data_IF_951977331475
#
_entry.id   IF_951977331475
#
_cell.length_a   1.000
_cell.length_b   1.000
_cell.length_c   1.000
_cell.angle_alpha   90.00
_cell.angle_beta   90.00
_cell.angle_gamma   90.00
#
_symmetry.space_group_name_H-M   'P 1'
#
loop_
_entity.id
_entity.type
_entity.pdbx_description
1 polymer ?
#
# COMPACT_ATOMS: atom_id res chain seq x y z
N UNK A 1 -20.48 12.79 -16.92
CA UNK A 1 -20.80 11.65 -16.38
C UNK A 1 -19.78 10.83 -15.34
N UNK A 2 -20.99 10.50 -14.11
CA UNK A 2 -20.31 10.14 -13.14
C UNK A 2 -20.29 8.86 -13.15
N UNK A 3 -19.46 7.99 -13.69
CA UNK A 3 -19.65 6.53 -13.72
C UNK A 3 -18.19 5.88 -13.70
N UNK A 4 -18.42 4.63 -13.02
CA UNK A 4 -17.31 3.50 -12.05
C UNK A 4 -17.38 2.13 -13.12
N UNK A 5 -15.72 1.87 -13.14
CA UNK A 5 -16.15 0.21 -13.82
C UNK A 5 -15.05 -0.43 -12.97
N UNK A 6 -14.41 -1.79 -13.12
CA UNK A 6 -14.03 -3.02 -12.78
C UNK A 6 -12.77 -3.31 -13.73
N UNK A 7 -12.32 -3.04 -13.18
CA UNK A 7 -10.74 -3.70 -13.60
C UNK A 7 -10.29 -5.13 -12.68
N UNK A 8 -10.16 -6.04 -13.88
CA UNK A 8 -9.78 -7.30 -13.40
C UNK A 8 -8.46 -7.51 -13.89
N UNK A 9 -7.58 -8.27 -12.51
CA UNK A 9 -5.66 -8.24 -12.95
C UNK A 9 -5.80 -10.12 -12.72
N UNK A 10 -5.23 -10.50 -13.87
CA UNK A 10 -5.50 -12.04 -13.60
C UNK A 10 -3.05 -12.39 -13.22
N UNK A 11 -3.17 -12.66 -12.72
CA UNK A 11 -1.48 -13.79 -12.76
C UNK A 11 -1.82 -14.98 -12.98
N UNK A 12 -0.85 -15.43 -14.03
CA UNK A 12 -0.74 -17.38 -14.75
C UNK A 12 1.08 -17.25 -14.84
N UNK A 13 1.75 -16.59 -13.80
CA UNK A 13 3.50 -16.50 -13.29
C UNK A 13 3.43 -18.06 -12.80
N UNK A 14 4.79 -18.56 -12.17
CA UNK A 14 5.51 -19.30 -11.82
C UNK A 14 4.33 -19.21 -9.94
N UNK A 15 4.07 -20.70 -9.62
CA UNK A 15 3.41 -21.16 -8.26
C UNK A 15 4.12 -21.53 -7.40
N UNK A 16 5.13 -20.09 -7.41
CA UNK A 16 6.45 -20.56 -6.39
C UNK A 16 6.48 -19.59 -5.10
N UNK A 17 7.78 -19.86 -4.32
CA UNK A 17 8.33 -19.04 -3.23
C UNK A 17 8.51 -17.11 -3.06
N UNK A 18 8.32 -17.02 -4.79
CA UNK A 18 8.57 -15.81 -4.93
C UNK A 18 8.04 -14.28 -5.18
N UNK A 19 7.79 -13.97 -4.24
CA UNK A 19 6.60 -12.21 -4.48
C UNK A 19 7.18 -11.47 -5.40
N UNK A 20 6.24 -11.01 -6.27
CA UNK A 20 6.47 -10.63 -7.51
C UNK A 20 5.83 -8.81 -7.39
N UNK A 21 6.18 -7.96 -8.25
CA UNK A 21 5.89 -6.26 -8.16
C UNK A 21 5.25 -5.84 -9.00
N UNK A 22 4.43 -5.48 -9.38
CA UNK A 22 3.92 -4.84 -10.64
C UNK A 22 3.62 -3.58 -10.93
N UNK A 23 4.20 -2.72 -11.58
CA UNK A 23 3.43 -1.44 -11.32
C UNK A 23 2.30 -1.53 -12.17
N UNK A 24 1.33 -0.54 -11.84
CA UNK A 24 -0.30 -0.58 -12.79
C UNK A 24 0.21 0.79 -13.74
N UNK A 25 -0.38 1.04 -14.45
CA UNK A 25 0.03 2.53 -15.19
C UNK A 25 -1.45 3.13 -15.75
N UNK A 26 -1.93 4.16 -15.19
CA UNK A 26 -2.83 4.25 -15.75
C UNK A 26 -2.81 5.53 -16.74
N UNK A 27 -3.19 5.61 -17.53
CA UNK A 27 -3.67 6.91 -18.20
C UNK A 27 -4.87 7.18 -19.14
N UNK A 28 -4.71 8.33 -18.34
CA UNK A 28 -6.52 9.32 -18.70
C UNK A 28 -6.23 10.53 -19.83
N UNK A 29 -7.16 10.71 -20.55
CA UNK A 29 -6.84 11.43 -21.59
C UNK A 29 -8.88 12.10 -21.67
N UNK A 30 -8.49 13.31 -21.09
CA UNK A 30 -9.75 14.43 -21.29
C UNK A 30 -10.01 14.34 -22.82
N UNK A 31 -11.22 13.70 -22.78
CA UNK A 31 -11.42 14.50 -24.57
C UNK A 31 -12.44 15.64 -24.18
N UNK A 32 -11.41 16.71 -24.80
CA UNK A 32 -11.86 18.22 -25.65
C UNK A 32 -13.33 17.86 -26.23
N UNK A 33 -14.36 18.44 -26.25
CA UNK A 33 -15.23 18.94 -27.21
C UNK A 33 -14.77 20.25 -28.13
N UNK A 34 -14.03 19.23 -29.43
CA UNK A 34 -13.60 20.19 -30.37
C UNK A 34 -15.19 20.69 -30.96
N UNK A 35 -15.72 22.30 -30.64
CA UNK A 35 -16.78 22.83 -30.69
C UNK A 35 -16.33 22.96 -32.69
N UNK A 36 -17.55 22.25 -33.20
CA UNK A 36 -17.88 22.52 -34.87
C UNK A 36 -18.56 23.94 -34.57
N UNK A 37 -17.80 25.00 -34.18
CA UNK A 37 -18.17 26.63 -35.19
C UNK A 37 -17.17 26.27 -35.91
N UNK A 38 -18.33 26.85 -36.99
CA UNK A 38 -17.39 26.72 -38.61
C UNK A 38 -16.59 27.87 -38.81
N UNK A 39 -15.84 28.53 -37.87
CA UNK A 39 -14.57 29.34 -38.02
C UNK A 39 -12.88 28.37 -38.24
N UNK A 40 -12.27 28.88 -39.06
CA UNK A 40 -11.46 27.97 -40.04
C UNK A 40 -10.07 27.58 -38.73
N UNK A 41 -10.23 27.87 -37.50
CA UNK A 41 -9.27 27.48 -36.63
C UNK A 41 -9.97 26.89 -35.36
N UNK A 42 -9.91 25.89 -35.22
CA UNK A 42 -9.95 25.71 -33.38
C UNK A 42 -8.75 24.85 -32.94
N UNK A 43 -8.43 24.93 -31.85
CA UNK A 43 -7.30 25.05 -31.42
C UNK A 43 -7.47 24.00 -30.15
N UNK A 44 -7.99 22.45 -30.08
CA UNK A 44 -8.11 21.72 -29.33
C UNK A 44 -7.04 21.02 -28.22
N UNK A 45 -7.50 21.81 -26.59
CA UNK A 45 -6.82 21.63 -25.33
C UNK A 45 -7.09 19.95 -24.89
N UNK A 46 -6.11 19.02 -25.24
CA UNK A 46 -6.60 17.98 -24.47
C UNK A 46 -5.71 18.02 -22.98
N UNK A 47 -6.40 17.91 -22.07
CA UNK A 47 -5.89 17.38 -20.38
C UNK A 47 -5.17 15.79 -20.43
N UNK A 48 -4.06 16.00 -19.84
CA UNK A 48 -3.44 14.22 -19.86
C UNK A 48 -3.00 13.87 -18.51
N UNK A 49 -3.18 12.52 -17.62
CA UNK A 49 -2.76 12.46 -16.83
C UNK A 49 -2.45 11.16 -16.67
N UNK A 50 -1.10 10.81 -15.74
CA UNK A 50 -0.45 9.69 -15.70
C UNK A 50 -0.22 9.39 -14.17
N UNK A 51 -1.17 8.12 -13.79
CA UNK A 51 -1.38 7.79 -12.27
C UNK A 51 -0.33 6.60 -12.46
N UNK A 52 0.75 6.46 -11.48
CA UNK A 52 1.11 4.94 -11.18
C UNK A 52 0.65 4.11 -9.69
N UNK A 53 0.27 3.08 -9.84
CA UNK A 53 0.03 2.03 -8.55
C UNK A 53 1.00 1.28 -8.70
N UNK A 54 1.29 0.22 -7.48
CA UNK A 54 1.59 -1.07 -7.49
C UNK A 54 0.84 -1.59 -7.32
N UNK A 55 0.68 -3.14 -7.69
CA UNK A 55 0.38 -4.42 -7.79
C UNK A 55 1.11 -5.31 -6.70
N UNK A 56 1.05 -5.85 -5.69
CA UNK A 56 2.05 -6.88 -5.23
C UNK A 56 1.31 -8.51 -5.07
N UNK A 57 2.16 -9.59 -5.95
CA UNK A 57 1.52 -10.91 -5.76
C UNK A 57 2.10 -11.96 -5.01
N UNK A 58 1.65 -11.87 -3.70
CA UNK A 58 2.38 -12.80 -2.37
C UNK A 58 2.35 -14.16 -3.25
N UNK A 59 3.71 -14.89 -2.99
CA UNK A 59 4.12 -16.28 -3.34
C UNK A 59 3.17 -17.15 -3.09
N UNK A 60 2.68 -18.06 -3.83
CA UNK A 60 1.83 -19.31 -3.92
C UNK A 60 2.70 -20.54 -2.48
N UNK A 61 3.39 -20.34 -2.35
CA UNK A 61 3.86 -20.70 -1.30
C UNK A 61 4.88 -19.74 -0.07
N UNK A 62 3.82 -19.28 0.46
CA UNK A 62 3.55 -18.67 1.36
C UNK A 62 4.30 -18.72 2.63
N UNK A 63 5.20 -18.16 3.12
CA UNK A 63 6.04 -18.90 4.55
C UNK A 63 6.18 -17.34 5.32
N UNK A 64 4.66 -16.99 6.06
CA UNK A 64 4.54 -15.72 6.97
C UNK A 64 5.66 -15.81 8.25
N UNK A 65 6.47 -15.64 8.37
CA UNK A 65 7.33 -15.35 9.82
C UNK A 65 7.78 -13.87 10.24
N UNK A 66 7.74 -13.32 11.39
CA UNK A 66 8.13 -12.46 11.79
C UNK A 66 8.92 -12.89 13.08
N UNK A 67 9.62 -11.12 13.36
CA UNK A 67 10.24 -11.68 15.16
C UNK A 67 9.88 -9.89 15.16
N UNK A 68 9.22 -9.84 16.05
CA UNK A 68 9.04 -8.70 17.05
C UNK A 68 10.20 -8.42 18.26
N UNK A 69 10.96 -7.56 18.64
CA UNK A 69 11.66 -7.40 19.51
C UNK A 69 11.75 -5.70 19.84
N UNK A 70 12.25 -4.76 20.64
CA UNK A 70 12.33 -3.74 20.83
C UNK A 70 11.93 -2.72 20.47
N UNK A 71 10.43 -3.05 19.75
CA UNK A 71 9.91 -1.83 19.50
C UNK A 71 9.56 -2.27 18.05
N UNK A 72 11.24 -3.14 17.58
CA UNK A 72 11.48 -3.21 16.01
C UNK A 72 10.85 -4.38 15.48
N UNK A 73 9.94 -4.17 14.27
CA UNK A 73 9.26 -5.96 13.76
C UNK A 73 10.15 -6.26 12.49
N UNK A 74 10.81 -7.18 12.39
CA UNK A 74 11.34 -7.95 11.16
C UNK A 74 10.66 -8.80 10.40
N UNK A 75 10.94 -8.92 8.98
CA UNK A 75 10.00 -9.95 8.36
C UNK A 75 10.86 -10.87 7.99
N UNK A 76 10.62 -11.97 8.79
CA UNK A 76 11.73 -13.12 8.51
C UNK A 76 11.09 -14.24 7.61
N UNK A 77 9.73 -14.16 7.06
CA UNK A 77 9.29 -14.59 5.87
C UNK A 77 9.74 -14.04 4.54
N UNK A 78 8.87 -14.72 3.60
CA UNK A 78 8.81 -14.56 2.37
C UNK A 78 7.83 -13.52 1.24
N UNK A 79 6.82 -13.60 2.14
CA UNK A 79 6.09 -12.41 1.86
C UNK A 79 5.70 -11.27 2.30
N UNK A 80 5.22 -10.22 1.91
CA UNK A 80 5.22 -8.56 2.64
C UNK A 80 4.38 -9.17 3.52
N UNK A 81 4.04 -8.29 4.91
CA UNK A 81 3.16 -8.15 5.68
C UNK A 81 2.62 -6.48 5.85
N UNK A 82 1.45 -6.61 6.12
CA UNK A 82 1.08 -5.22 6.68
C UNK A 82 0.91 -5.07 8.07
N UNK A 83 2.12 -3.92 8.58
CA UNK A 83 2.03 -4.20 9.97
C UNK A 83 1.83 -2.95 10.48
N UNK A 84 1.14 -2.49 11.24
CA UNK A 84 0.61 -1.31 11.91
C UNK A 84 0.38 -1.34 13.46
N UNK A 85 0.68 -0.29 13.88
CA UNK A 85 0.77 0.26 15.69
C UNK A 85 -0.02 1.31 15.22
N UNK A 86 -0.70 1.04 17.00
CA UNK A 86 -1.96 2.25 17.10
C UNK A 86 -1.82 2.50 18.63
N UNK A 87 -1.99 3.43 19.26
CA UNK A 87 -2.26 3.52 20.49
C UNK A 87 -1.93 4.84 21.10
N UNK A 88 -1.00 5.63 22.24
CA UNK A 88 -0.80 6.85 22.10
C UNK A 88 0.26 7.46 21.36
N UNK A 89 0.35 8.57 21.25
CA UNK A 89 1.79 9.08 20.54
C UNK A 89 2.82 9.35 21.47
N UNK A 90 4.18 8.77 21.14
CA UNK A 90 5.46 9.01 21.08
C UNK A 90 5.74 10.48 21.60
N UNK A 91 5.24 11.60 20.62
CA UNK A 91 5.49 12.48 20.93
C UNK A 91 4.20 13.63 21.23
N UNK A 92 4.30 14.31 22.81
CA UNK A 92 2.79 14.77 23.08
C UNK A 92 1.85 15.97 22.07
N UNK A 93 2.87 16.65 21.23
CA UNK A 93 2.57 17.33 19.82
C UNK A 93 2.00 16.92 19.04
N UNK A 94 1.86 15.43 18.46
CA UNK A 94 1.46 14.32 17.61
C UNK A 94 -0.15 14.27 17.74
N UNK A 95 -0.47 14.70 19.17
CA UNK A 95 -1.65 13.95 19.62
C UNK A 95 -1.91 13.37 21.16
N UNK A 96 -3.09 13.25 21.00
CA UNK A 96 -3.46 11.51 22.44
C UNK A 96 -3.14 10.46 21.44
N UNK A 97 -3.48 10.21 20.55
CA UNK A 97 -3.56 9.19 20.18
C UNK A 97 -2.80 9.15 18.48
N UNK A 98 -1.76 8.03 18.11
CA UNK A 98 -1.44 7.92 16.71
C UNK A 98 -1.56 6.91 16.06
N UNK A 99 -1.55 6.11 15.22
CA UNK A 99 -1.95 5.28 14.75
C UNK A 99 -0.52 5.47 13.26
N UNK A 100 0.39 4.46 12.56
CA UNK A 100 1.09 3.80 12.04
C UNK A 100 0.91 2.70 10.72
N UNK A 101 0.82 2.48 9.46
CA UNK A 101 0.89 1.65 9.06
C UNK A 101 1.39 1.25 7.95
N UNK A 102 2.39 0.70 7.63
CA UNK A 102 2.97 0.69 6.73
C UNK A 102 3.60 -1.40 5.89
N UNK A 103 3.72 -1.72 4.25
CA UNK A 103 4.54 -2.48 3.97
C UNK A 103 5.44 -2.84 4.05
N UNK A 104 5.63 -3.79 5.06
CA UNK A 104 6.87 -4.79 5.35
C UNK A 104 7.49 -5.88 4.13
N UNK A 105 8.35 -5.31 3.60
CA UNK A 105 9.12 -6.46 2.76
C UNK A 105 9.98 -7.56 3.02
N UNK A 106 9.73 -8.75 2.60
CA UNK A 106 10.93 -9.91 3.05
C UNK A 106 11.92 -9.10 3.78
N UNK A 107 13.02 -9.42 4.62
CA UNK A 107 14.05 -9.23 4.77
C UNK A 107 14.42 -8.07 5.25
N UNK A 108 12.88 -7.05 5.25
CA UNK A 108 13.58 -5.56 6.17
C UNK A 108 12.86 -5.44 7.71
N UNK A 109 13.14 -4.54 7.88
CA UNK A 109 12.85 -4.14 9.39
C UNK A 109 12.00 -3.10 9.69
N UNK A 110 11.27 -2.37 10.46
CA UNK A 110 10.37 -1.08 10.83
C UNK A 110 10.69 -1.01 11.70
N UNK A 111 11.49 0.49 13.00
CA UNK A 111 10.78 0.47 13.98
C UNK A 111 9.57 1.53 13.94
N UNK A 112 8.05 1.69 14.78
CA UNK A 112 7.36 2.66 15.13
C UNK A 112 7.92 3.59 15.26
N UNK A 113 7.61 4.92 14.91
CA UNK A 113 8.27 6.38 15.14
C UNK A 113 7.26 7.13 16.12
N UNK A 114 5.94 6.70 15.53
CA UNK A 114 4.89 7.97 16.22
C UNK A 114 4.07 7.30 17.10
N UNK A 115 3.97 6.12 16.63
CA UNK A 115 3.41 5.21 18.41
C UNK A 115 4.37 5.47 19.12
N UNK A 116 3.87 5.70 20.79
CA UNK A 116 4.57 4.59 21.80
C UNK A 116 4.26 3.38 22.24
N UNK A 117 4.57 2.59 21.47
CA UNK A 117 4.71 1.02 21.16
C UNK A 117 5.20 0.81 22.99
N UNK A 118 5.95 1.50 23.45
CA UNK A 118 6.38 0.96 24.74
C UNK A 118 5.90 0.89 26.02
N UNK A 119 4.39 2.02 25.95
CA UNK A 119 3.51 2.43 26.97
C UNK A 119 2.57 1.02 26.43
N UNK A 120 1.66 0.98 27.74
CA UNK A 120 0.90 -0.46 28.00
C UNK A 120 -0.31 -0.47 27.10
N UNK A 121 -0.68 0.41 26.94
CA UNK A 121 -1.74 0.84 26.08
C UNK A 121 -1.26 1.39 24.04
N UNK A 122 0.04 0.96 23.95
CA UNK A 122 0.74 0.83 22.78
C UNK A 122 0.34 -0.38 22.09
N UNK A 123 -0.14 -0.84 21.14
CA UNK A 123 -0.48 -1.93 19.69
C UNK A 123 0.39 -2.11 19.08
N UNK A 124 0.51 -3.24 18.85
CA UNK A 124 1.30 -3.53 17.65
C UNK A 124 0.84 -4.93 16.98
N UNK A 125 0.16 -5.03 15.79
CA UNK A 125 -0.20 -5.95 15.03
C UNK A 125 -0.03 -5.62 13.34
N UNK A 126 -0.42 -6.98 13.00
CA UNK A 126 0.14 -7.41 11.37
C UNK A 126 -0.82 -8.42 10.64
N UNK A 127 -0.71 -8.48 9.04
CA UNK A 127 -1.50 -9.08 8.43
C UNK A 127 -0.73 -9.94 7.62
N UNK A 128 -0.80 -11.36 7.81
CA UNK A 128 -0.49 -12.50 6.76
C UNK A 128 -1.12 -13.08 5.97
N UNK A 129 -1.12 -12.14 4.79
CA UNK A 129 -2.18 -12.57 3.50
C UNK A 129 -3.65 -11.78 4.35
N UNK A 130 -4.58 -12.53 4.33
CA UNK A 130 -5.62 -12.18 5.14
C UNK A 130 -6.10 -12.55 6.11
N UNK A 131 -5.19 -12.83 7.13
CA UNK A 131 -5.23 -12.60 8.33
C UNK A 131 -4.51 -12.20 9.63
N UNK A 132 -5.35 -11.62 10.58
CA UNK A 132 -4.85 -10.53 11.56
C UNK A 132 -4.43 -11.22 12.54
N UNK A 133 -3.35 -10.37 12.57
CA UNK A 133 -2.47 -11.23 13.61
C UNK A 133 -2.27 -9.81 14.78
N UNK A 134 -2.24 -10.12 16.61
CA UNK A 134 -2.32 -9.41 17.48
C UNK A 134 -0.59 -9.60 17.83
N UNK A 135 -0.20 -8.42 17.80
CA UNK A 135 1.78 -8.92 18.12
C UNK A 135 2.11 -8.69 19.07
N UNK A 136 1.18 -7.76 19.97
CA UNK A 136 1.06 -6.86 21.65
C UNK A 136 0.29 -6.07 21.71
#
# INVERSE_FOLDING_TARGET
AKASDVIRFFYKGPADDKERYYRIVWFDQALSDAQRNGSTRSAVATASARIGTILVVAPRKANFRYQYANGTLVNTGNATLRILAYGPCLKPADGKECKENYFLMPGKERRFTRVNVADKKGRVALWQGEQFVPVK
#
